data_IF_082631701940
#
_entry.id   IF_082631701940
#
_cell.length_a   1.000
_cell.length_b   1.000
_cell.length_c   1.000
_cell.angle_alpha   90.00
_cell.angle_beta   90.00
_cell.angle_gamma   90.00
#
_symmetry.space_group_name_H-M   'P 1'
#
loop_
_entity.id
_entity.type
_entity.pdbx_description
1 polymer ?
2 water ?
#
# COMPACT_ATOMS: atom_id res chain seq x y z
N UNK A 2 7.01 -24.48 -21.60
CA UNK A 2 7.52 -23.87 -22.83
C UNK A 2 8.68 -22.92 -22.53
N UNK A 3 9.81 -23.15 -23.19
CA UNK A 3 11.01 -22.36 -22.95
C UNK A 3 10.83 -20.90 -23.38
N UNK A 4 9.99 -20.67 -24.38
CA UNK A 4 9.78 -19.34 -24.92
C UNK A 4 9.00 -18.48 -23.91
N UNK A 5 8.09 -19.11 -23.18
CA UNK A 5 7.33 -18.43 -22.14
C UNK A 5 8.26 -18.04 -20.99
N UNK A 6 9.15 -18.96 -20.62
CA UNK A 6 10.05 -18.74 -19.50
C UNK A 6 11.00 -17.58 -19.77
N UNK A 7 11.49 -17.49 -21.00
CA UNK A 7 12.39 -16.41 -21.39
C UNK A 7 11.64 -15.09 -21.51
N UNK A 8 10.36 -15.17 -21.87
CA UNK A 8 9.53 -13.97 -21.97
C UNK A 8 9.32 -13.35 -20.60
N UNK A 9 9.08 -14.19 -19.60
CA UNK A 9 8.85 -13.72 -18.24
C UNK A 9 10.15 -13.26 -17.59
N UNK A 10 11.26 -13.91 -17.93
CA UNK A 10 12.57 -13.49 -17.43
C UNK A 10 12.94 -12.13 -18.00
N UNK A 11 12.48 -11.84 -19.20
CA UNK A 11 12.71 -10.54 -19.82
C UNK A 11 11.92 -9.46 -19.08
N UNK A 12 10.65 -9.73 -18.82
CA UNK A 12 9.80 -8.83 -18.06
C UNK A 12 10.42 -8.49 -16.72
N UNK A 13 10.97 -9.51 -16.07
CA UNK A 13 11.53 -9.36 -14.72
C UNK A 13 12.81 -8.52 -14.79
N UNK A 14 13.66 -8.83 -15.77
CA UNK A 14 14.85 -8.04 -16.01
C UNK A 14 14.53 -6.56 -16.17
N UNK A 15 13.56 -6.25 -17.02
CA UNK A 15 13.18 -4.87 -17.27
C UNK A 15 12.55 -4.24 -16.03
N UNK A 16 11.77 -5.02 -15.30
CA UNK A 16 11.16 -4.52 -14.07
C UNK A 16 12.24 -4.14 -13.07
N UNK A 17 13.27 -4.98 -12.95
CA UNK A 17 14.38 -4.72 -12.05
C UNK A 17 15.10 -3.42 -12.41
N UNK A 18 15.24 -3.18 -13.70
CA UNK A 18 15.90 -1.96 -14.17
C UNK A 18 15.09 -0.73 -13.81
N UNK A 19 13.80 -0.75 -14.14
CA UNK A 19 12.92 0.39 -13.91
C UNK A 19 12.74 0.72 -12.43
N UNK A 20 12.83 -0.30 -11.59
CA UNK A 20 12.69 -0.12 -10.14
C UNK A 20 13.86 0.67 -9.56
N UNK A 21 14.93 0.83 -10.33
CA UNK A 21 16.11 1.56 -9.87
C UNK A 21 15.98 3.07 -10.11
N UNK A 22 14.94 3.47 -10.81
CA UNK A 22 14.74 4.88 -11.19
C UNK A 22 13.90 5.66 -10.16
N UNK A 23 14.15 6.97 -10.03
CA UNK A 23 13.35 7.80 -9.12
C UNK A 23 12.05 8.28 -9.75
N UNK A 24 11.95 8.13 -11.07
CA UNK A 24 10.76 8.55 -11.81
C UNK A 24 9.55 7.73 -11.39
N UNK A 25 8.47 8.38 -10.95
CA UNK A 25 7.25 7.64 -10.59
C UNK A 25 6.69 6.81 -11.75
N UNK A 26 6.79 7.30 -12.98
CA UNK A 26 6.25 6.60 -14.13
C UNK A 26 7.03 5.33 -14.42
N UNK A 27 8.33 5.36 -14.17
CA UNK A 27 9.17 4.17 -14.26
C UNK A 27 8.80 3.16 -13.17
N UNK A 28 8.60 3.67 -11.96
CA UNK A 28 8.29 2.83 -10.81
C UNK A 28 6.95 2.13 -11.00
N UNK A 29 5.95 2.86 -11.48
CA UNK A 29 4.64 2.28 -11.74
C UNK A 29 4.71 1.19 -12.80
N UNK A 30 5.54 1.41 -13.82
CA UNK A 30 5.68 0.44 -14.90
C UNK A 30 6.41 -0.81 -14.41
N UNK A 31 7.37 -0.62 -13.50
CA UNK A 31 8.08 -1.75 -12.91
C UNK A 31 7.10 -2.64 -12.16
N UNK A 32 6.14 -2.03 -11.49
CA UNK A 32 5.11 -2.78 -10.75
C UNK A 32 4.25 -3.57 -11.72
N UNK A 33 3.83 -2.92 -12.80
CA UNK A 33 3.00 -3.57 -13.82
C UNK A 33 3.69 -4.79 -14.42
N UNK A 34 4.93 -4.62 -14.84
CA UNK A 34 5.68 -5.72 -15.48
C UNK A 34 5.91 -6.89 -14.53
N UNK A 35 6.33 -6.60 -13.30
CA UNK A 35 6.57 -7.65 -12.31
C UNK A 35 5.28 -8.42 -12.00
N UNK A 36 4.15 -7.71 -11.94
CA UNK A 36 2.88 -8.33 -11.61
C UNK A 36 2.41 -9.26 -12.73
N UNK A 37 2.84 -9.00 -13.96
CA UNK A 37 2.54 -9.90 -15.07
C UNK A 37 3.20 -11.26 -14.85
N UNK A 38 4.40 -11.26 -14.29
CA UNK A 38 5.12 -12.49 -14.00
C UNK A 38 4.39 -13.30 -12.94
N UNK A 39 3.94 -12.63 -11.88
CA UNK A 39 3.23 -13.28 -10.80
C UNK A 39 1.92 -13.87 -11.30
N UNK A 40 1.30 -13.20 -12.26
CA UNK A 40 0.00 -13.59 -12.78
C UNK A 40 0.11 -14.80 -13.71
N UNK A 41 1.22 -14.89 -14.44
CA UNK A 41 1.40 -15.95 -15.43
C UNK A 41 1.88 -17.25 -14.80
N UNK A 42 2.73 -17.17 -13.78
CA UNK A 42 3.25 -18.34 -13.10
C UNK A 42 3.26 -18.18 -11.58
N UNK A 43 2.07 -18.21 -10.97
CA UNK A 43 1.95 -18.13 -9.50
C UNK A 43 2.75 -19.20 -8.78
N UNK A 44 3.45 -18.81 -7.70
CA UNK A 44 4.14 -19.77 -6.87
C UNK A 44 5.50 -20.18 -7.38
N UNK A 45 5.90 -19.67 -8.54
CA UNK A 45 7.20 -19.97 -9.11
C UNK A 45 8.27 -19.09 -8.45
N UNK A 46 9.53 -19.49 -8.61
CA UNK A 46 10.63 -18.68 -8.09
C UNK A 46 10.72 -17.35 -8.80
N UNK A 47 10.40 -17.34 -10.09
CA UNK A 47 10.33 -16.09 -10.85
C UNK A 47 9.26 -15.17 -10.25
N UNK A 48 8.12 -15.74 -9.90
CA UNK A 48 7.02 -14.97 -9.34
C UNK A 48 7.36 -14.42 -7.97
N UNK A 49 8.07 -15.22 -7.17
CA UNK A 49 8.47 -14.79 -5.83
C UNK A 49 9.52 -13.69 -5.91
N UNK A 50 10.44 -13.80 -6.88
CA UNK A 50 11.41 -12.74 -7.10
C UNK A 50 10.71 -11.45 -7.50
N UNK A 51 9.68 -11.59 -8.33
CA UNK A 51 8.92 -10.43 -8.80
C UNK A 51 8.29 -9.67 -7.64
N UNK A 52 7.87 -10.38 -6.60
CA UNK A 52 7.26 -9.71 -5.45
C UNK A 52 8.27 -8.84 -4.70
N UNK A 53 9.53 -9.24 -4.70
CA UNK A 53 10.59 -8.42 -4.12
C UNK A 53 10.75 -7.12 -4.91
N UNK A 54 10.70 -7.22 -6.24
CA UNK A 54 10.82 -6.05 -7.09
C UNK A 54 9.62 -5.13 -6.87
N UNK A 55 8.42 -5.71 -6.82
CA UNK A 55 7.20 -4.95 -6.58
C UNK A 55 7.33 -4.16 -5.27
N UNK A 56 7.89 -4.81 -4.26
CA UNK A 56 8.04 -4.18 -2.95
C UNK A 56 9.04 -3.03 -3.00
N UNK A 57 10.15 -3.24 -3.70
CA UNK A 57 11.16 -2.19 -3.85
C UNK A 57 10.54 -0.92 -4.46
N UNK A 58 9.77 -1.10 -5.53
CA UNK A 58 9.13 0.03 -6.19
C UNK A 58 8.09 0.68 -5.29
N UNK A 59 7.32 -0.14 -4.58
CA UNK A 59 6.28 0.37 -3.70
C UNK A 59 6.90 1.21 -2.59
N UNK A 60 7.99 0.72 -2.04
CA UNK A 60 8.78 1.44 -1.04
C UNK A 60 9.03 2.89 -1.47
N UNK A 61 9.41 3.04 -2.73
CA UNK A 61 9.76 4.34 -3.28
C UNK A 61 8.53 5.18 -3.60
N UNK A 62 7.46 4.54 -4.07
CA UNK A 62 6.24 5.27 -4.40
C UNK A 62 5.57 5.81 -3.13
N UNK A 63 5.83 5.17 -1.99
CA UNK A 63 5.18 5.52 -0.75
C UNK A 63 5.63 6.88 -0.21
N UNK A 64 6.84 7.29 -0.60
CA UNK A 64 7.41 8.55 -0.10
C UNK A 64 6.84 9.78 -0.79
N UNK A 65 6.34 9.60 -2.02
CA UNK A 65 5.97 10.72 -2.86
C UNK A 65 4.65 11.39 -2.43
N UNK A 66 4.62 12.73 -2.42
CA UNK A 66 3.36 13.43 -2.12
C UNK A 66 2.37 13.42 -3.29
N UNK A 67 2.38 12.36 -4.09
CA UNK A 67 1.48 12.22 -5.22
C UNK A 67 0.40 11.20 -4.89
N UNK A 68 -0.88 11.63 -4.86
CA UNK A 68 -1.93 10.70 -4.44
C UNK A 68 -2.03 9.45 -5.31
N UNK A 69 -1.70 9.57 -6.60
CA UNK A 69 -1.79 8.43 -7.51
C UNK A 69 -0.66 7.42 -7.24
N UNK A 70 0.53 7.94 -6.96
CA UNK A 70 1.66 7.08 -6.62
C UNK A 70 1.37 6.32 -5.33
N UNK A 71 0.86 7.04 -4.34
CA UNK A 71 0.59 6.46 -3.03
C UNK A 71 -0.46 5.35 -3.11
N UNK A 72 -1.52 5.57 -3.88
CA UNK A 72 -2.54 4.54 -4.10
C UNK A 72 -1.94 3.29 -4.72
N UNK A 73 -1.06 3.49 -5.70
CA UNK A 73 -0.40 2.37 -6.36
C UNK A 73 0.49 1.61 -5.38
N UNK A 74 1.15 2.36 -4.49
CA UNK A 74 2.03 1.76 -3.49
C UNK A 74 1.23 0.87 -2.54
N UNK A 75 0.06 1.34 -2.16
CA UNK A 75 -0.83 0.58 -1.27
C UNK A 75 -1.30 -0.71 -1.93
N UNK A 76 -1.84 -0.59 -3.15
CA UNK A 76 -2.37 -1.75 -3.87
C UNK A 76 -1.29 -2.79 -4.16
N UNK A 77 -0.09 -2.32 -4.45
CA UNK A 77 1.02 -3.21 -4.77
C UNK A 77 1.49 -3.98 -3.55
N UNK A 78 1.69 -3.26 -2.44
CA UNK A 78 2.16 -3.87 -1.20
C UNK A 78 1.12 -4.81 -0.61
N UNK A 79 -0.16 -4.47 -0.76
CA UNK A 79 -1.23 -5.29 -0.23
C UNK A 79 -1.24 -6.66 -0.91
N UNK A 80 -0.76 -6.69 -2.15
CA UNK A 80 -0.70 -7.93 -2.91
C UNK A 80 0.43 -8.82 -2.42
N UNK A 81 1.52 -8.21 -1.98
CA UNK A 81 2.64 -8.95 -1.41
C UNK A 81 2.21 -9.60 -0.08
N UNK A 82 1.45 -8.86 0.72
CA UNK A 82 0.95 -9.37 1.98
C UNK A 82 0.13 -10.63 1.78
N UNK A 83 -0.80 -10.58 0.83
CA UNK A 83 -1.68 -11.71 0.53
C UNK A 83 -0.91 -12.93 0.07
N UNK A 84 0.14 -12.72 -0.72
CA UNK A 84 0.81 -13.81 -1.42
C UNK A 84 2.05 -14.37 -0.72
N UNK A 85 2.68 -13.61 0.18
CA UNK A 85 3.86 -14.09 0.89
C UNK A 85 3.73 -13.92 2.40
N UNK A 86 2.65 -14.44 2.99
CA UNK A 86 2.45 -14.25 4.44
C UNK A 86 3.49 -15.01 5.28
N UNK A 87 4.15 -16.00 4.68
CA UNK A 87 5.15 -16.78 5.38
C UNK A 87 6.55 -16.23 5.20
N UNK A 88 6.64 -14.97 4.81
CA UNK A 88 7.92 -14.30 4.60
C UNK A 88 7.93 -12.94 5.27
N UNK A 89 9.11 -12.50 5.69
CA UNK A 89 9.27 -11.19 6.31
C UNK A 89 8.94 -10.07 5.33
N UNK A 90 8.88 -10.38 4.04
CA UNK A 90 8.46 -9.42 3.02
C UNK A 90 7.06 -8.88 3.34
N UNK A 91 6.21 -9.72 3.92
CA UNK A 91 4.84 -9.33 4.21
C UNK A 91 4.81 -8.25 5.29
N UNK A 92 5.76 -8.31 6.23
CA UNK A 92 5.85 -7.29 7.28
C UNK A 92 6.30 -5.96 6.69
N UNK A 93 7.31 -6.00 5.84
CA UNK A 93 7.81 -4.78 5.21
C UNK A 93 6.70 -4.17 4.36
N UNK A 94 5.91 -5.03 3.73
CA UNK A 94 4.78 -4.58 2.92
C UNK A 94 3.75 -3.83 3.77
N UNK A 95 3.51 -4.29 4.99
CA UNK A 95 2.55 -3.62 5.86
C UNK A 95 3.09 -2.28 6.31
N UNK A 96 4.41 -2.21 6.51
CA UNK A 96 5.06 -0.97 6.90
C UNK A 96 5.01 0.04 5.75
N UNK A 97 5.10 -0.46 4.52
CA UNK A 97 4.98 0.40 3.33
C UNK A 97 3.57 0.96 3.23
N UNK A 98 2.56 0.11 3.49
CA UNK A 98 1.17 0.54 3.46
C UNK A 98 0.95 1.65 4.47
N UNK A 99 1.56 1.51 5.65
CA UNK A 99 1.39 2.50 6.71
C UNK A 99 2.09 3.81 6.36
N UNK A 100 3.27 3.71 5.76
CA UNK A 100 3.98 4.89 5.29
C UNK A 100 3.12 5.66 4.28
N UNK A 101 2.51 4.93 3.35
CA UNK A 101 1.67 5.55 2.33
C UNK A 101 0.44 6.22 2.95
N UNK A 102 -0.16 5.56 3.93
CA UNK A 102 -1.34 6.11 4.60
C UNK A 102 -1.00 7.42 5.32
N UNK A 103 0.11 7.43 6.04
CA UNK A 103 0.60 8.64 6.70
C UNK A 103 0.82 9.76 5.69
N UNK A 104 1.36 9.41 4.53
CA UNK A 104 1.63 10.39 3.48
C UNK A 104 0.34 10.94 2.92
N UNK A 105 -0.64 10.06 2.74
CA UNK A 105 -1.96 10.46 2.23
C UNK A 105 -2.65 11.39 3.21
N UNK A 106 -2.44 11.13 4.51
CA UNK A 106 -3.07 11.92 5.57
C UNK A 106 -2.55 13.36 5.58
N UNK A 107 -1.41 13.58 4.95
CA UNK A 107 -0.81 14.92 4.88
C UNK A 107 -1.40 15.75 3.74
N UNK A 108 -1.92 15.07 2.71
CA UNK A 108 -2.41 15.76 1.53
C UNK A 108 -3.64 16.61 1.84
N UNK A 109 -3.71 17.82 1.27
CA UNK A 109 -4.84 18.72 1.54
C UNK A 109 -6.06 18.43 0.66
N UNK A 110 -6.65 17.24 0.84
CA UNK A 110 -7.85 16.85 0.10
C UNK A 110 -8.57 15.72 0.85
N UNK A 111 -9.90 15.78 0.93
CA UNK A 111 -10.64 14.75 1.68
C UNK A 111 -10.59 13.36 1.05
N UNK A 112 -10.53 13.30 -0.27
CA UNK A 112 -10.49 12.02 -0.97
C UNK A 112 -9.17 11.31 -0.67
N UNK A 113 -8.15 12.08 -0.34
CA UNK A 113 -6.87 11.51 0.08
C UNK A 113 -6.93 11.05 1.53
N UNK A 114 -7.56 11.86 2.37
CA UNK A 114 -7.74 11.51 3.78
C UNK A 114 -8.57 10.23 3.92
N UNK A 115 -9.60 10.11 3.10
CA UNK A 115 -10.43 8.92 3.07
C UNK A 115 -9.60 7.70 2.66
N UNK A 116 -8.68 7.92 1.74
CA UNK A 116 -7.79 6.87 1.27
C UNK A 116 -6.84 6.43 2.37
N UNK A 117 -6.42 7.39 3.20
CA UNK A 117 -5.52 7.10 4.32
C UNK A 117 -6.21 6.22 5.36
N UNK A 118 -7.45 6.53 5.68
CA UNK A 118 -8.24 5.73 6.62
C UNK A 118 -8.39 4.31 6.08
N UNK A 119 -8.73 4.22 4.81
CA UNK A 119 -8.96 2.94 4.14
C UNK A 119 -7.70 2.08 4.17
N UNK A 120 -6.56 2.69 3.90
CA UNK A 120 -5.28 1.98 3.90
C UNK A 120 -4.88 1.54 5.31
N UNK A 121 -5.00 2.46 6.27
CA UNK A 121 -4.64 2.17 7.64
C UNK A 121 -5.56 1.09 8.23
N UNK A 122 -6.80 1.06 7.76
CA UNK A 122 -7.76 0.06 8.22
C UNK A 122 -7.37 -1.34 7.73
N UNK A 123 -6.70 -1.42 6.59
CA UNK A 123 -6.14 -2.68 6.12
C UNK A 123 -5.11 -3.20 7.12
N UNK A 124 -4.27 -2.29 7.62
CA UNK A 124 -3.17 -2.68 8.48
C UNK A 124 -3.68 -3.17 9.83
N UNK A 125 -4.71 -2.52 10.35
CA UNK A 125 -5.35 -2.96 11.59
C UNK A 125 -5.79 -4.41 11.48
N UNK A 126 -6.50 -4.74 10.41
CA UNK A 126 -7.09 -6.06 10.24
C UNK A 126 -6.06 -7.13 9.87
N UNK A 127 -4.96 -6.72 9.25
CA UNK A 127 -3.94 -7.70 8.82
C UNK A 127 -2.75 -7.75 9.78
N UNK A 128 -2.85 -7.05 10.91
CA UNK A 128 -1.86 -7.21 11.97
C UNK A 128 -2.43 -6.82 13.33
N UNK A 129 -3.63 -7.33 13.68
CA UNK A 129 -4.24 -6.99 14.97
C UNK A 129 -3.35 -7.30 16.16
N UNK A 130 -3.40 -6.45 17.18
CA UNK A 130 -2.68 -6.65 18.42
C UNK A 130 -1.22 -6.22 18.41
N UNK A 131 -0.78 -5.64 17.30
CA UNK A 131 0.61 -5.25 17.15
C UNK A 131 0.80 -3.75 17.23
N UNK A 132 2.05 -3.29 17.22
CA UNK A 132 2.33 -1.87 17.23
C UNK A 132 1.95 -1.22 15.91
N UNK A 133 2.05 -2.01 14.82
CA UNK A 133 1.59 -1.54 13.51
C UNK A 133 0.12 -1.21 13.56
N UNK A 134 -0.67 -2.05 14.23
CA UNK A 134 -2.10 -1.83 14.36
C UNK A 134 -2.38 -0.58 15.18
N UNK A 135 -1.65 -0.42 16.28
CA UNK A 135 -1.84 0.73 17.15
C UNK A 135 -1.47 2.02 16.42
N UNK A 136 -0.38 1.99 15.67
CA UNK A 136 0.03 3.17 14.90
C UNK A 136 -0.99 3.48 13.82
N UNK A 137 -1.55 2.43 13.22
CA UNK A 137 -2.56 2.59 12.19
C UNK A 137 -3.81 3.27 12.74
N UNK A 138 -4.18 2.95 13.98
CA UNK A 138 -5.33 3.57 14.60
C UNK A 138 -5.10 5.06 14.85
N UNK A 139 -3.87 5.43 15.19
CA UNK A 139 -3.53 6.84 15.40
C UNK A 139 -3.67 7.61 14.09
N UNK A 140 -3.21 7.02 13.00
CA UNK A 140 -3.32 7.64 11.68
C UNK A 140 -4.79 7.82 11.31
N UNK A 141 -5.60 6.81 11.60
CA UNK A 141 -7.04 6.89 11.34
C UNK A 141 -7.66 8.02 12.15
N UNK A 142 -7.21 8.19 13.39
CA UNK A 142 -7.70 9.26 14.24
C UNK A 142 -7.29 10.63 13.68
N UNK A 143 -6.00 10.76 13.38
CA UNK A 143 -5.47 12.01 12.84
C UNK A 143 -6.17 12.39 11.54
N UNK A 144 -6.27 11.44 10.63
CA UNK A 144 -6.95 11.65 9.35
C UNK A 144 -8.41 12.02 9.57
N UNK A 145 -9.05 11.35 10.51
CA UNK A 145 -10.45 11.63 10.83
C UNK A 145 -10.58 13.03 11.44
N UNK A 146 -9.57 13.43 12.21
CA UNK A 146 -9.57 14.76 12.82
C UNK A 146 -9.42 15.85 11.75
N UNK A 147 -8.79 15.49 10.63
CA UNK A 147 -8.64 16.43 9.52
C UNK A 147 -9.91 16.48 8.67
N UNK A 148 -10.56 15.34 8.49
CA UNK A 148 -11.83 15.29 7.77
C UNK A 148 -12.91 16.08 8.50
N UNK A 149 -12.69 16.31 9.79
CA UNK A 149 -13.66 16.99 10.63
C UNK A 149 -13.83 18.47 10.24
N UNK A 150 -12.73 19.08 9.83
CA UNK A 150 -12.73 20.51 9.49
C UNK A 150 -13.44 20.79 8.16
N UNK A 151 -13.59 19.76 7.33
CA UNK A 151 -14.23 19.93 6.04
C UNK A 151 -15.71 20.28 6.20
N UNK A 152 -16.24 21.18 5.35
CA UNK A 152 -17.64 21.59 5.52
C UNK A 152 -18.65 20.49 5.17
N UNK A 153 -18.23 19.54 4.33
CA UNK A 153 -19.15 18.53 3.81
C UNK A 153 -19.77 17.68 4.92
N UNK A 154 -21.12 17.61 4.96
CA UNK A 154 -21.78 16.76 5.96
C UNK A 154 -21.43 15.29 5.84
N UNK A 155 -21.03 14.87 4.64
CA UNK A 155 -20.73 13.46 4.39
C UNK A 155 -19.36 13.10 4.94
N UNK A 156 -18.43 14.04 4.82
CA UNK A 156 -17.09 13.87 5.36
C UNK A 156 -17.12 13.89 6.89
N UNK A 157 -18.00 14.72 7.44
CA UNK A 157 -18.13 14.85 8.88
C UNK A 157 -18.73 13.57 9.47
N UNK A 158 -19.60 12.92 8.72
CA UNK A 158 -20.20 11.66 9.13
C UNK A 158 -19.16 10.55 9.07
N UNK A 159 -18.30 10.61 8.05
CA UNK A 159 -17.23 9.63 7.88
C UNK A 159 -16.19 9.75 9.00
N UNK A 160 -15.89 10.97 9.41
CA UNK A 160 -14.92 11.20 10.47
C UNK A 160 -15.43 10.65 11.80
N UNK A 161 -16.70 10.93 12.10
CA UNK A 161 -17.34 10.44 13.32
C UNK A 161 -17.32 8.92 13.37
N UNK A 162 -17.77 8.29 12.30
CA UNK A 162 -17.83 6.84 12.23
C UNK A 162 -16.44 6.22 12.38
N UNK A 163 -15.44 6.89 11.82
CA UNK A 163 -14.07 6.41 11.90
C UNK A 163 -13.56 6.48 13.34
N UNK A 164 -13.87 7.58 14.02
CA UNK A 164 -13.47 7.76 15.41
C UNK A 164 -14.16 6.75 16.32
N UNK A 165 -15.37 6.34 15.95
CA UNK A 165 -16.15 5.41 16.76
C UNK A 165 -15.52 4.02 16.77
N UNK A 166 -15.14 3.51 15.61
CA UNK A 166 -14.55 2.18 15.52
C UNK A 166 -13.18 2.14 16.17
N UNK A 167 -12.45 3.26 16.13
CA UNK A 167 -11.15 3.34 16.79
C UNK A 167 -11.32 3.13 18.30
N UNK A 168 -12.28 3.83 18.89
CA UNK A 168 -12.56 3.71 20.31
C UNK A 168 -12.93 2.28 20.68
N UNK A 169 -13.82 1.68 19.91
CA UNK A 169 -14.32 0.34 20.20
C UNK A 169 -13.25 -0.73 20.01
N UNK A 170 -12.27 -0.44 19.17
CA UNK A 170 -11.19 -1.38 18.87
C UNK A 170 -10.01 -1.22 19.83
N UNK A 171 -9.98 -0.09 20.54
CA UNK A 171 -8.97 0.14 21.57
C UNK A 171 -9.47 -0.38 22.92
N UNK A 172 -8.55 -0.59 23.88
CA UNK A 172 -8.97 -1.04 25.21
C UNK A 172 -9.56 0.09 26.04
N UNK A 173 -10.23 -0.27 27.14
CA UNK A 173 -10.85 0.71 28.01
C UNK A 173 -9.91 1.17 29.11
#
# INVERSE_FOLDING_TARGET
MSNDEKEKLKELLKRAEELAKSPDPEDLKEAVRLAEEVVRERPGSNLAKKALEIILRAAEELAKLPDPEALKEAVKAAEKVVREQPGSNLAKKALEIILRAAEELAKLPDPEALKEAVKAAEKVVREQPGSELAKKALEIIERAAEELKKSPDPEAQKEAKKAEQKVREERPGGWLEHHHHHH
#
